data_IF_402561635752
#
_entry.id   IF_402561635752
#
_cell.length_a   1.000
_cell.length_b   1.000
_cell.length_c   1.000
_cell.angle_alpha   90.00
_cell.angle_beta   90.00
_cell.angle_gamma   90.00
#
_symmetry.space_group_name_H-M   'P 1'
#
loop_
_entity.id
_entity.type
_entity.pdbx_description
1 polymer ?
#
# COMPACT_ATOMS: atom_id res chain seq x y z
N UNK A 1 -5.07 28.72 5.06
CA UNK A 1 -4.25 27.40 4.37
C UNK A 1 -3.66 26.69 2.73
N UNK A 2 -2.47 26.63 3.05
CA UNK A 2 -2.06 26.21 1.55
C UNK A 2 -3.05 24.73 0.84
N UNK A 3 -2.98 25.13 -0.42
CA UNK A 3 -3.65 24.28 -1.36
C UNK A 3 -3.36 22.56 -1.23
N UNK A 4 -1.66 22.39 -0.73
CA UNK A 4 -1.10 21.14 -0.29
C UNK A 4 -1.33 20.56 1.10
N UNK A 5 -1.63 21.66 2.00
CA UNK A 5 -1.73 21.23 3.23
C UNK A 5 -3.07 20.90 3.26
N UNK A 6 -4.25 21.69 2.56
CA UNK A 6 -5.36 21.36 2.82
C UNK A 6 -5.56 19.40 2.08
N UNK A 7 -5.33 19.27 0.91
CA UNK A 7 -5.14 18.38 0.51
C UNK A 7 -4.78 16.94 1.00
N UNK A 8 -3.72 17.16 1.94
CA UNK A 8 -2.62 16.17 2.41
C UNK A 8 -3.45 15.79 3.66
N UNK A 9 -4.35 16.99 4.68
CA UNK A 9 -5.35 16.86 5.62
C UNK A 9 -6.64 15.82 5.10
N UNK A 10 -6.65 15.90 3.79
CA UNK A 10 -8.22 15.31 3.36
C UNK A 10 -8.09 14.20 3.34
N UNK A 11 -6.72 13.90 2.83
CA UNK A 11 -6.14 12.16 2.60
C UNK A 11 -6.17 12.02 3.83
N UNK A 12 -5.32 12.47 5.04
CA UNK A 12 -5.69 11.83 6.66
C UNK A 12 -6.36 11.81 6.96
N UNK A 13 -7.73 12.39 6.80
CA UNK A 13 -9.09 12.43 7.47
C UNK A 13 -9.47 11.27 6.85
N UNK A 14 -9.95 11.22 5.31
CA UNK A 14 -10.28 9.95 4.89
C UNK A 14 -9.65 8.52 5.56
N UNK A 15 -8.27 8.16 5.46
CA UNK A 15 -7.85 7.09 5.73
C UNK A 15 -7.83 6.85 7.21
N UNK A 16 -8.17 8.07 8.30
CA UNK A 16 -8.16 8.28 9.39
C UNK A 16 -9.81 7.10 9.45
N UNK A 17 -10.69 7.35 9.03
CA UNK A 17 -12.02 7.33 8.84
C UNK A 17 -12.43 5.69 8.61
N UNK A 18 -11.45 5.49 7.42
CA UNK A 18 -11.40 3.61 7.15
C UNK A 18 -10.78 2.94 7.84
N UNK A 19 -9.34 3.39 8.75
CA UNK A 19 -8.71 2.70 9.58
C UNK A 19 -9.19 1.63 10.37
N UNK A 20 -10.26 1.83 10.94
CA UNK A 20 -11.28 0.55 12.13
C UNK A 20 -11.79 -0.43 11.30
N UNK A 21 -12.03 0.11 9.58
CA UNK A 21 -12.33 -1.29 9.36
C UNK A 21 -11.30 -2.41 9.03
N UNK A 22 -10.19 -1.65 8.39
CA UNK A 22 -9.04 -2.74 8.20
C UNK A 22 -8.48 -2.91 9.80
N UNK A 23 -8.44 -2.51 10.56
CA UNK A 23 -8.19 -2.91 12.26
C UNK A 23 -9.20 -3.92 12.85
N UNK A 24 -10.53 -3.97 11.92
CA UNK A 24 -11.48 -5.16 12.71
C UNK A 24 -10.89 -6.27 11.30
N UNK A 25 -10.50 -6.24 10.07
CA UNK A 25 -10.46 -7.33 9.38
C UNK A 25 -9.39 -8.40 9.86
N UNK A 26 -10.21 -9.75 9.47
CA UNK A 26 -9.02 -11.34 9.45
C UNK A 26 -8.28 -11.45 9.48
N UNK A 27 -7.40 -12.44 9.57
CA UNK A 27 -6.11 -12.88 8.72
C UNK A 27 -6.17 -13.05 7.07
N UNK A 28 -7.70 -13.78 6.95
CA UNK A 28 -7.97 -14.36 5.85
C UNK A 28 -8.45 -13.02 5.03
N UNK A 29 -9.34 -12.02 5.13
CA UNK A 29 -9.45 -10.94 4.66
C UNK A 29 -8.40 -10.17 3.87
N UNK A 30 -7.20 -10.03 4.88
CA UNK A 30 -6.18 -9.30 4.59
C UNK A 30 -5.41 -9.97 3.28
N UNK A 31 -5.14 -11.34 3.42
CA UNK A 31 -4.38 -12.56 2.71
C UNK A 31 -5.17 -12.12 1.64
N UNK A 32 -6.29 -12.69 2.03
CA UNK A 32 -7.29 -12.36 0.54
C UNK A 32 -6.79 -10.89 -0.35
N UNK A 33 -7.13 -9.79 -0.28
CA UNK A 33 -7.24 -8.86 -0.43
C UNK A 33 -5.82 -8.64 -0.99
N UNK A 34 -4.36 -8.89 -0.55
CA UNK A 34 -3.27 -9.21 -1.16
C UNK A 34 -2.60 -9.96 -2.31
N UNK A 35 -3.32 -10.71 -1.92
CA UNK A 35 -3.99 -12.11 -3.00
C UNK A 35 -4.12 -11.81 -4.45
N UNK A 36 -5.06 -10.93 -4.03
CA UNK A 36 -5.85 -10.08 -5.05
C UNK A 36 -5.26 -8.90 -5.56
N UNK A 37 -4.58 -8.07 -5.34
CA UNK A 37 -3.55 -7.27 -5.46
C UNK A 37 -2.89 -8.09 -6.79
N UNK A 38 -2.16 -9.04 -6.25
CA UNK A 38 -1.29 -9.67 -6.84
C UNK A 38 -1.38 -9.85 -8.39
N UNK A 39 -3.05 -10.99 -8.35
CA UNK A 39 -3.72 -10.94 -9.55
C UNK A 39 -4.16 -10.25 -10.93
N UNK A 40 -4.45 -8.54 -9.83
CA UNK A 40 -4.78 -7.58 -10.52
C UNK A 40 -3.49 -6.95 -11.38
N UNK A 41 -2.53 -6.80 -10.55
CA UNK A 41 -1.44 -6.51 -11.21
C UNK A 41 -0.99 -6.93 -12.98
N UNK A 42 -1.00 -8.61 -12.33
CA UNK A 42 -1.04 -9.27 -13.68
C UNK A 42 -1.85 -9.18 -15.02
N UNK A 43 -3.71 -9.11 -14.26
CA UNK A 43 -4.84 -8.81 -15.42
C UNK A 43 -4.87 -7.61 -15.89
N UNK A 44 -4.67 -6.52 -15.26
CA UNK A 44 -4.50 -5.05 -15.71
C UNK A 44 -3.04 -4.44 -15.96
N UNK A 45 -2.24 -5.29 -16.20
CA UNK A 45 -0.65 -5.12 -17.05
C UNK A 45 -0.83 -4.43 -18.06
N UNK A 46 -1.56 -4.54 -18.90
CA UNK A 46 -1.24 -3.13 -20.66
C UNK A 46 -1.60 -1.71 -19.98
N UNK A 47 -2.83 -2.07 -19.03
CA UNK A 47 -3.43 -0.52 -18.21
C UNK A 47 -2.09 0.08 -17.51
N UNK A 48 -1.70 -0.58 -16.81
CA UNK A 48 -0.87 -0.42 -15.54
C UNK A 48 0.96 0.22 -16.72
N UNK A 49 1.02 -0.38 -17.71
CA UNK A 49 2.18 -0.21 -18.03
C UNK A 49 2.04 0.89 -19.13
N UNK A 50 0.72 1.29 -19.65
CA UNK A 50 0.38 2.29 -20.59
C UNK A 50 0.88 3.32 -19.27
N UNK A 51 -0.06 4.09 -18.43
CA UNK A 51 0.11 4.95 -17.54
C UNK A 51 1.61 5.24 -17.10
N UNK A 52 2.64 3.68 -16.90
CA UNK A 52 3.95 4.55 -16.70
C UNK A 52 4.43 5.01 -17.72
N UNK A 53 4.52 4.40 -18.99
CA UNK A 53 5.30 5.34 -20.41
C UNK A 53 4.65 6.46 -20.35
N UNK A 54 3.65 6.76 -20.29
CA UNK A 54 3.26 8.39 -20.11
C UNK A 54 3.79 8.97 -19.00
N UNK A 55 4.26 8.33 -18.08
CA UNK A 55 5.29 9.26 -16.74
C UNK A 55 6.42 9.51 -17.31
N UNK A 56 7.05 8.20 -18.12
CA UNK A 56 8.49 7.95 -18.63
C UNK A 56 8.89 9.12 -19.70
N UNK A 57 8.04 9.29 -20.16
CA UNK A 57 7.89 10.02 -21.71
C UNK A 57 7.73 11.57 -21.17
N UNK A 58 6.92 11.67 -20.60
CA UNK A 58 7.05 13.33 -19.86
C UNK A 58 8.31 13.26 -18.68
N UNK A 59 8.90 12.62 -17.94
CA UNK A 59 9.92 13.00 -16.98
C UNK A 59 11.57 12.97 -18.25
N UNK A 60 11.06 12.08 -19.58
CA UNK A 60 12.11 12.17 -20.31
C UNK A 60 12.27 13.48 -21.13
N UNK A 61 11.03 14.06 -21.76
CA UNK A 61 11.10 15.29 -21.86
C UNK A 61 11.72 16.71 -21.51
N UNK A 62 10.90 16.63 -19.65
CA UNK A 62 11.46 17.22 -18.89
C UNK A 62 13.27 16.76 -18.09
N UNK A 63 14.06 16.31 -19.42
CA UNK A 63 15.34 16.28 -18.99
C UNK A 63 15.83 15.29 -18.08
N UNK A 64 14.82 14.46 -17.45
CA UNK A 64 15.49 13.30 -16.12
C UNK A 64 16.64 12.52 -16.69
N UNK A 65 17.39 12.53 -15.81
CA UNK A 65 18.59 11.34 -16.24
C UNK A 65 18.49 10.22 -15.89
N UNK A 66 18.83 9.79 -16.96
CA UNK A 66 19.27 7.66 -17.27
C UNK A 66 18.71 7.01 -15.70
N UNK A 67 19.29 7.18 -14.93
CA UNK A 67 19.12 6.35 -13.90
C UNK A 67 17.91 6.77 -12.60
N UNK A 68 16.94 7.40 -13.33
CA UNK A 68 16.18 7.79 -12.49
C UNK A 68 15.18 7.95 -13.28
N UNK A 69 15.00 8.07 -14.32
CA UNK A 69 13.99 7.20 -15.65
C UNK A 69 14.32 5.35 -15.35
N UNK A 70 15.42 5.08 -15.33
CA UNK A 70 15.14 3.35 -14.53
C UNK A 70 14.36 3.38 -13.30
N UNK A 71 14.94 4.13 -12.46
CA UNK A 71 13.81 4.22 -10.98
C UNK A 71 12.42 4.07 -11.42
N UNK A 72 11.90 5.16 -12.48
CA UNK A 72 10.55 5.41 -12.91
C UNK A 72 9.90 4.18 -13.70
N UNK A 73 10.58 3.19 -14.42
CA UNK A 73 10.26 2.64 -15.29
C UNK A 73 9.82 1.21 -15.05
N UNK A 74 8.34 0.75 -14.88
CA UNK A 74 7.80 -0.38 -14.76
C UNK A 74 7.74 -1.38 -15.85
N UNK A 75 8.91 -2.54 -15.55
CA UNK A 75 9.06 -3.37 -17.07
C UNK A 75 7.65 -4.21 -16.52
N UNK A 76 7.49 -5.28 -17.68
CA UNK A 76 6.85 -6.82 -17.39
C UNK A 76 7.55 -7.55 -16.17
N UNK A 77 8.89 -7.58 -16.42
CA UNK A 77 9.79 -8.00 -15.24
C UNK A 77 9.59 -8.04 -13.43
N UNK A 78 9.48 -6.79 -13.83
CA UNK A 78 9.13 -6.01 -12.43
C UNK A 78 8.05 -5.92 -11.86
N UNK A 79 7.16 -5.93 -13.00
CA UNK A 79 5.34 -6.41 -12.66
C UNK A 79 5.06 -7.48 -11.77
N UNK A 80 5.85 -8.45 -12.73
CA UNK A 80 5.66 -9.87 -12.33
C UNK A 80 6.32 -10.11 -10.83
N UNK A 81 7.52 -9.19 -10.46
CA UNK A 81 8.20 -9.21 -9.13
C UNK A 81 7.64 -8.63 -7.61
N UNK A 82 6.88 -7.68 -8.40
CA UNK A 82 5.84 -7.30 -7.50
C UNK A 82 4.68 -8.28 -7.26
N UNK A 83 4.18 -8.50 -8.16
CA UNK A 83 2.73 -9.91 -7.88
C UNK A 83 3.52 -11.16 -6.65
N UNK A 84 4.84 -11.20 -7.11
CA UNK A 84 5.29 -12.09 -6.49
C UNK A 84 5.47 -11.99 -5.21
N UNK A 85 5.95 -10.79 -4.74
CA UNK A 85 6.30 -10.11 -3.50
C UNK A 85 5.03 -10.29 -2.58
N UNK A 86 3.86 -9.94 -3.16
CA UNK A 86 2.17 -9.51 -2.53
C UNK A 86 2.28 -10.90 -2.19
N UNK A 87 2.12 -12.47 -3.06
CA UNK A 87 2.19 -13.75 -2.73
C UNK A 87 2.82 -13.85 -1.61
N UNK A 88 3.94 -13.44 -1.46
CA UNK A 88 5.21 -13.82 -0.35
C UNK A 88 4.05 -12.97 0.70
N UNK A 89 4.04 -11.50 1.06
CA UNK A 89 3.33 -11.16 1.98
C UNK A 89 2.04 -12.00 2.51
N UNK A 90 1.78 -12.05 1.36
CA UNK A 90 0.04 -12.60 1.89
C UNK A 90 0.41 -14.08 2.63
N UNK A 91 1.85 -14.97 2.48
CA UNK A 91 1.73 -16.16 2.88
C UNK A 91 2.37 -15.71 3.77
N UNK A 92 3.12 -14.60 4.65
CA UNK A 92 4.03 -14.73 6.11
C UNK A 92 2.88 -14.74 7.17
N UNK A 93 3.36 -14.91 8.04
CA UNK A 93 2.03 -15.11 9.22
C UNK A 93 2.19 -13.40 9.77
N UNK A 94 0.75 -13.83 10.46
CA UNK A 94 0.22 -12.77 11.02
C UNK A 94 0.39 -13.04 12.66
N UNK A 95 1.01 -12.39 13.27
CA UNK A 95 1.39 -12.10 14.84
C UNK A 95 -0.05 -11.85 15.42
N UNK A 96 0.09 -12.99 17.17
CA UNK A 96 -1.13 -13.15 17.65
C UNK A 96 -1.17 -11.84 18.35
N UNK A 97 -2.82 -11.43 18.05
CA UNK A 97 -2.95 -9.85 18.49
C UNK A 97 -3.51 -9.58 20.49
N UNK A 98 -3.72 -10.78 20.71
CA UNK A 98 -3.64 -10.53 22.09
C UNK A 98 -3.08 -11.96 23.04
N UNK A 99 -2.34 -11.34 23.73
CA UNK A 99 -1.98 -12.71 24.63
C UNK A 99 -1.90 -12.45 25.97
N UNK A 100 -2.51 -13.76 26.45
CA UNK A 100 -2.83 -13.98 27.98
C UNK A 100 -1.34 -13.76 28.59
N UNK A 101 -1.18 -13.01 29.61
CA UNK A 101 0.32 -12.59 30.62
C UNK A 101 0.03 -13.28 31.69
N UNK A 102 -0.69 -12.66 32.28
CA UNK A 102 -0.97 -13.41 33.99
C UNK A 102 -2.60 -13.10 34.84
N UNK A 103 -2.47 -13.84 35.77
CA UNK A 103 -3.62 -13.28 36.58
C UNK A 103 -3.40 -12.04 37.67
N UNK A 104 -4.00 -11.43 38.18
CA UNK A 104 -3.63 -10.20 38.92
C UNK A 104 -4.48 -10.47 40.08
N UNK A 105 -4.33 -9.98 41.13
CA UNK A 105 -4.96 -9.82 42.68
C UNK A 105 -6.46 -9.63 42.16
N UNK A 106 -7.85 -9.46 43.19
CA UNK A 106 -9.19 -8.84 43.06
C UNK A 106 -9.66 -9.83 41.89
N UNK A 107 -9.32 -11.18 41.33
CA UNK A 107 -9.90 -11.88 40.27
C UNK A 107 -9.56 -11.27 38.67
N UNK A 108 -8.75 -10.53 38.71
CA UNK A 108 -8.54 -9.79 37.27
C UNK A 108 -7.52 -10.62 36.41
N UNK A 109 -7.54 -10.00 35.05
CA UNK A 109 -6.83 -11.00 34.30
C UNK A 109 -6.03 -9.82 33.28
N UNK A 110 -4.67 -9.95 32.90
CA UNK A 110 -3.66 -9.21 31.93
C UNK A 110 -3.60 -9.70 30.59
N UNK A 111 -3.99 -9.01 29.78
CA UNK A 111 -3.98 -9.39 28.69
C UNK A 111 -3.16 -8.33 27.81
N UNK A 112 -1.83 -8.50 27.03
CA UNK A 112 -1.54 -7.63 26.34
C UNK A 112 -2.16 -7.93 24.82
N UNK A 113 -1.76 -6.48 24.10
CA UNK A 113 -2.83 -6.45 22.94
C UNK A 113 -1.98 -5.78 22.04
N UNK A 114 -1.95 -6.43 20.77
CA UNK A 114 -1.25 -5.61 19.49
C UNK A 114 -2.35 -5.00 18.85
N UNK A 115 -2.02 -3.38 18.81
CA UNK A 115 -3.39 -2.79 17.76
C UNK A 115 -2.25 -1.86 16.74
N UNK A 116 -2.93 -1.41 15.59
CA UNK A 116 -2.09 -1.16 14.71
C UNK A 116 -1.82 0.77 15.46
N UNK A 117 -1.26 1.27 14.84
CA UNK A 117 -0.87 2.41 14.64
C UNK A 117 -1.98 3.77 14.18
N UNK A 118 -2.47 2.97 13.50
CA UNK A 118 -3.68 3.43 12.54
C UNK A 118 -3.43 4.02 11.54
N UNK A 119 -3.12 5.40 11.46
CA UNK A 119 -2.67 6.09 9.73
C UNK A 119 -1.52 6.33 10.03
N UNK A 120 -0.33 6.00 9.06
CA UNK A 120 1.11 5.94 8.67
C UNK A 120 1.33 6.55 7.41
N UNK A 121 1.70 7.69 7.54
CA UNK A 121 2.14 8.62 6.12
C UNK A 121 3.42 7.63 5.31
N UNK A 122 3.76 7.87 4.24
CA UNK A 122 4.86 7.24 4.08
C UNK A 122 5.27 8.37 2.71
N UNK A 123 6.60 8.77 3.08
CA UNK A 123 7.37 9.57 1.46
C UNK A 123 8.54 9.24 1.08
N UNK A 124 8.48 8.59 -0.63
CA UNK A 124 9.74 8.16 -1.08
C UNK A 124 9.61 8.90 -2.38
N UNK A 125 10.20 8.06 -3.30
CA UNK A 125 10.93 9.04 -4.20
C UNK A 125 9.83 8.38 -5.52
N UNK A 126 9.98 8.73 -6.90
CA UNK A 126 9.27 8.42 -8.31
C UNK A 126 9.46 7.16 -8.43
N UNK A 127 9.21 5.98 -7.19
CA UNK A 127 9.43 4.35 -7.99
C UNK A 127 7.77 3.96 -7.76
N UNK A 128 7.19 3.72 -9.02
CA UNK A 128 6.35 3.27 -9.04
C UNK A 128 5.51 1.91 -8.13
N UNK A 129 6.31 1.25 -7.92
CA UNK A 129 6.56 0.32 -7.29
C UNK A 129 6.78 -0.23 -5.68
N UNK A 130 6.84 1.02 -5.21
CA UNK A 130 6.79 1.62 -4.22
C UNK A 130 5.54 1.81 -3.35
N UNK A 131 5.02 2.11 -4.26
CA UNK A 131 3.33 2.65 -4.27
C UNK A 131 2.60 0.85 -3.50
N UNK A 132 2.62 0.40 -4.21
CA UNK A 132 2.28 -1.27 -4.17
C UNK A 132 3.20 -1.76 -2.54
N UNK A 133 4.51 -1.88 -2.55
CA UNK A 133 4.88 -2.58 -1.37
C UNK A 133 4.71 -1.83 -0.37
N UNK A 134 4.72 -0.65 -0.24
CA UNK A 134 3.81 0.63 0.78
C UNK A 134 2.80 0.01 1.52
N UNK A 135 1.93 0.32 0.68
CA UNK A 135 0.41 -0.14 0.73
C UNK A 135 -0.05 -1.55 1.46
N UNK A 136 1.01 -2.18 0.81
CA UNK A 136 0.82 -3.91 1.06
C UNK A 136 1.05 -4.39 2.37
N UNK A 137 2.32 -3.79 2.76
CA UNK A 137 3.56 -4.24 4.23
C UNK A 137 1.97 -3.12 5.34
N UNK A 138 1.36 -2.00 5.13
CA UNK A 138 0.19 -1.46 5.72
C UNK A 138 -0.60 -1.90 5.92
N UNK A 139 -1.38 -2.57 4.61
CA UNK A 139 -2.50 -3.76 5.11
C UNK A 139 -2.21 -4.97 6.03
N UNK A 140 -1.43 -5.59 5.19
CA UNK A 140 -0.74 -6.77 6.29
C UNK A 140 -0.67 -6.48 7.27
N UNK A 141 0.07 -5.44 8.41
CA UNK A 141 0.10 -4.72 9.42
C UNK A 141 -1.54 -4.17 10.22
N UNK A 142 -2.51 -3.90 8.97
CA UNK A 142 -3.56 -3.47 9.44
C UNK A 142 -3.40 -1.92 10.09
N UNK A 143 -2.96 -1.41 9.32
CA UNK A 143 -2.54 0.13 9.56
C UNK A 143 -3.44 0.91 8.09
N UNK A 144 -4.02 1.83 8.17
CA UNK A 144 -4.20 2.77 7.10
C UNK A 144 -3.38 3.71 6.49
N UNK A 145 -2.76 3.77 5.09
CA UNK A 145 -1.47 4.67 4.56
C UNK A 145 -2.17 6.17 3.93
N UNK A 146 -1.30 7.15 4.03
CA UNK A 146 -0.95 8.45 3.59
C UNK A 146 0.31 8.48 2.58
N UNK A 147 -0.11 8.16 1.58
CA UNK A 147 1.39 8.09 0.83
C UNK A 147 1.65 9.06 -0.47
N UNK A 148 2.91 9.49 -0.34
CA UNK A 148 3.56 10.48 -1.22
C UNK A 148 4.54 10.22 -1.90
N UNK A 149 4.70 9.91 -3.14
CA UNK A 149 5.10 9.48 -4.06
C UNK A 149 5.82 11.07 -4.53
N UNK A 150 7.17 10.78 -5.47
CA UNK A 150 7.76 11.97 -6.41
C UNK A 150 6.42 11.78 -7.60
N UNK A 151 6.37 13.28 -7.73
CA UNK A 151 5.62 13.64 -8.99
C UNK A 151 5.45 13.35 -10.25
N UNK A 152 7.11 13.06 -10.67
CA UNK A 152 7.41 12.05 -11.81
C UNK A 152 6.44 10.64 -11.92
N UNK A 153 5.95 9.85 -10.79
CA UNK A 153 5.66 8.69 -10.98
C UNK A 153 3.91 9.12 -10.54
N UNK A 154 3.53 10.02 -10.41
CA UNK A 154 1.99 10.08 -9.70
C UNK A 154 1.09 9.52 -10.88
N UNK A 155 0.83 9.57 -12.03
CA UNK A 155 0.29 8.45 -12.82
C UNK A 155 0.23 7.13 -12.68
N UNK A 156 1.12 6.49 -12.67
CA UNK A 156 1.38 5.43 -12.27
C UNK A 156 1.23 5.14 -11.14
N UNK A 157 1.38 5.83 -9.93
CA UNK A 157 0.79 5.04 -8.50
C UNK A 157 -0.41 5.58 -8.46
N UNK A 158 -1.60 6.47 -9.28
CA UNK A 158 -2.39 6.79 -9.11
C UNK A 158 -3.32 5.52 -9.77
N UNK A 159 -2.99 4.73 -10.99
CA UNK A 159 -3.15 3.72 -11.91
C UNK A 159 -3.20 2.66 -10.83
N UNK A 160 -1.97 2.23 -10.49
CA UNK A 160 -1.72 1.17 -9.20
C UNK A 160 -3.18 1.11 -8.35
N UNK A 161 -3.24 2.62 -7.82
CA UNK A 161 -4.13 2.52 -6.70
C UNK A 161 -5.68 2.13 -7.27
N UNK A 162 -6.17 2.83 -8.19
CA UNK A 162 -7.78 2.17 -8.90
C UNK A 162 -7.36 1.29 -9.20
N UNK A 163 -6.40 0.64 -10.27
CA UNK A 163 -7.24 -1.22 -10.87
C UNK A 163 -6.54 -2.20 -9.91
N UNK A 164 -5.50 -1.46 -9.33
CA UNK A 164 -5.42 -3.02 -8.23
C UNK A 164 -4.95 -2.12 -6.68
N UNK A 165 -4.83 -1.75 -6.21
CA UNK A 165 -4.95 -1.68 -4.48
C UNK A 165 -6.97 -1.26 -3.91
N UNK A 166 -7.28 0.11 -4.80
CA UNK A 166 -8.53 -0.22 -3.82
C UNK A 166 -9.44 -1.37 -4.29
N UNK A 167 -9.76 -1.69 -5.52
CA UNK A 167 -10.56 -3.00 -5.94
C UNK A 167 -10.54 -4.08 -4.97
N UNK A 168 -8.65 -4.85 -5.09
CA UNK A 168 -8.84 -5.70 -3.82
C UNK A 168 -9.07 -5.34 -2.59
N UNK A 169 -9.24 -4.15 -2.26
CA UNK A 169 -9.26 -3.90 -0.78
C UNK A 169 -11.07 -4.06 -0.34
N UNK A 170 -11.56 -3.59 -1.54
CA UNK A 170 -12.73 -3.73 -1.69
C UNK A 170 -14.20 -5.21 -1.66
N UNK A 171 -12.85 -5.96 -2.36
CA UNK A 171 -13.61 -7.25 -2.85
C UNK A 171 -13.03 -8.58 -1.49
N UNK A 172 -12.61 -7.89 -0.45
CA UNK A 172 -12.15 -9.00 0.64
C UNK A 172 -12.66 -9.01 1.45
#
# INVERSE_FOLDING_TARGET
MDEVAKAVEECARAAKLAAPSLAAASAEAVDAALTGMAERLLAHREEILEANQADVERAKAEGMSAGLLDRLTITPERLTGMAEQLRLLAGAPHQERSVEVSTLDGGLRLVERRRPVGVIGANYEARPNVTVDVASQLVKSRNAGVLRTGSAALGSAQRLREVVIAPALAEA
#
